data_IF_634960588510
#
_entry.id   IF_634960588510
#
_cell.length_a   1.000
_cell.length_b   1.000
_cell.length_c   1.000
_cell.angle_alpha   90.00
_cell.angle_beta   90.00
_cell.angle_gamma   90.00
#
_symmetry.space_group_name_H-M   'P 1'
#
loop_
_entity.id
_entity.type
_entity.pdbx_description
1 polymer ?
#
# COMPACT_ATOMS: atom_id res chain seq x y z
N UNK A 1 -36.98 -18.85 -51.78
CA UNK A 1 -37.14 -17.64 -51.30
C UNK A 1 -37.11 -17.21 -50.09
N UNK A 2 -36.30 -16.90 -49.16
CA UNK A 2 -35.87 -16.60 -48.16
C UNK A 2 -36.68 -15.37 -47.28
N UNK A 3 -37.55 -15.36 -47.28
CA UNK A 3 -38.42 -14.06 -46.53
C UNK A 3 -37.50 -13.63 -45.19
N UNK A 4 -37.19 -12.81 -45.42
CA UNK A 4 -36.26 -12.00 -44.94
C UNK A 4 -37.33 -11.21 -43.38
N UNK A 5 -37.45 -11.59 -42.43
CA UNK A 5 -38.61 -11.40 -41.34
C UNK A 5 -37.47 -10.33 -41.04
N UNK A 6 -38.08 -9.11 -41.09
CA UNK A 6 -37.69 -7.96 -40.57
C UNK A 6 -37.60 -7.75 -39.36
N UNK A 7 -37.13 -7.53 -38.09
CA UNK A 7 -37.56 -7.48 -36.87
C UNK A 7 -38.48 -6.39 -35.90
N UNK A 8 -39.30 -6.84 -35.78
CA UNK A 8 -40.45 -5.94 -35.71
C UNK A 8 -39.71 -4.47 -34.87
N UNK A 9 -39.83 -3.23 -34.96
CA UNK A 9 -39.54 -2.27 -34.60
C UNK A 9 -38.87 -1.63 -32.86
N UNK A 10 -40.22 -2.28 -32.28
CA UNK A 10 -40.15 -2.17 -30.89
C UNK A 10 -39.01 -3.32 -29.94
N UNK A 11 -38.93 -4.28 -30.90
CA UNK A 11 -37.62 -5.30 -30.30
C UNK A 11 -36.67 -4.58 -30.30
N UNK A 12 -36.18 -4.07 -31.31
CA UNK A 12 -34.83 -3.25 -31.53
C UNK A 12 -34.97 -2.11 -30.33
N UNK A 13 -35.45 -1.42 -30.06
CA UNK A 13 -35.48 -0.78 -29.23
C UNK A 13 -35.44 -1.04 -27.68
N UNK A 14 -36.49 -2.14 -27.20
CA UNK A 14 -36.62 -2.81 -26.06
C UNK A 14 -34.86 -3.09 -25.75
N UNK A 15 -34.17 -3.76 -26.77
CA UNK A 15 -32.88 -4.18 -26.84
C UNK A 15 -32.09 -3.13 -26.48
N UNK A 16 -32.05 -1.94 -27.23
CA UNK A 16 -31.00 -1.35 -26.85
C UNK A 16 -31.76 -0.37 -26.03
N UNK A 17 -32.43 -0.35 -24.95
CA UNK A 17 -32.77 -0.02 -23.80
C UNK A 17 -32.04 -1.17 -23.04
N UNK A 18 -32.32 -2.40 -22.98
CA UNK A 18 -31.47 -3.30 -22.12
C UNK A 18 -29.93 -2.76 -22.49
N UNK A 19 -29.45 -3.09 -23.00
CA UNK A 19 -28.21 -2.96 -23.13
C UNK A 19 -27.73 -1.49 -22.77
N UNK A 20 -28.26 -0.51 -22.49
CA UNK A 20 -27.91 0.68 -22.18
C UNK A 20 -28.29 0.60 -20.42
N UNK A 21 -28.81 0.26 -19.85
CA UNK A 21 -29.40 -0.26 -18.33
C UNK A 21 -28.13 -1.34 -18.12
N UNK A 22 -27.76 -2.46 -18.37
CA UNK A 22 -26.23 -3.58 -18.56
C UNK A 22 -25.45 -2.53 -18.41
N UNK A 23 -25.10 -1.38 -18.92
CA UNK A 23 -23.88 -0.68 -19.24
C UNK A 23 -23.59 0.02 -18.23
N UNK A 24 -25.00 0.99 -17.88
CA UNK A 24 -25.11 1.50 -16.35
C UNK A 24 -24.63 0.57 -15.01
N UNK A 25 -25.47 -0.27 -14.87
CA UNK A 25 -25.01 -1.75 -13.98
C UNK A 25 -23.87 -1.97 -14.06
N UNK A 26 -22.61 -2.34 -15.10
CA UNK A 26 -22.10 -2.18 -15.22
C UNK A 26 -20.96 -1.58 -14.77
N UNK A 27 -21.34 -0.32 -14.86
CA UNK A 27 -19.95 0.99 -14.48
C UNK A 27 -20.39 1.39 -12.95
N UNK A 28 -21.95 1.40 -12.52
CA UNK A 28 -22.56 1.56 -11.21
C UNK A 28 -22.02 0.52 -9.74
N UNK A 29 -21.96 -0.31 -10.17
CA UNK A 29 -22.14 -1.96 -9.13
C UNK A 29 -20.36 -2.09 -9.47
N UNK A 30 -19.88 -2.61 -10.60
CA UNK A 30 -19.00 -3.45 -10.63
C UNK A 30 -17.11 -2.66 -10.63
N UNK A 31 -17.80 -1.46 -11.65
CA UNK A 31 -15.95 -0.13 -11.78
C UNK A 31 -16.20 0.18 -9.91
N UNK A 32 -17.33 0.68 -9.47
CA UNK A 32 -17.35 1.50 -8.28
C UNK A 32 -16.59 0.36 -6.87
N UNK A 33 -17.14 -1.01 -7.23
CA UNK A 33 -16.22 -1.93 -6.45
C UNK A 33 -14.45 -2.06 -6.76
N UNK A 34 -14.24 -2.00 -7.98
CA UNK A 34 -13.10 -1.75 -7.92
C UNK A 34 -12.23 -0.91 -7.47
N UNK A 35 -12.46 0.21 -8.29
CA UNK A 35 -12.35 1.78 -7.90
C UNK A 35 -12.04 1.52 -6.05
N UNK A 36 -13.11 1.21 -5.15
CA UNK A 36 -13.28 1.04 -3.76
C UNK A 36 -11.95 0.18 -3.51
N UNK A 37 -11.63 -0.79 -3.79
CA UNK A 37 -10.54 -2.05 -3.62
C UNK A 37 -9.59 -1.49 -3.86
N UNK A 38 -9.29 -1.13 -5.06
CA UNK A 38 -7.70 0.19 -5.61
C UNK A 38 -7.96 0.98 -4.28
N UNK A 39 -8.90 1.78 -4.38
CA UNK A 39 -8.60 2.80 -3.13
C UNK A 39 -7.91 2.14 -1.74
N UNK A 40 -8.33 0.92 -1.70
CA UNK A 40 -8.31 0.38 -0.18
C UNK A 40 -6.78 0.10 -0.24
N UNK A 41 -6.71 -0.84 -1.18
CA UNK A 41 -5.15 -1.06 -1.40
C UNK A 41 -3.80 0.17 -1.84
N UNK A 42 -4.15 1.25 -2.49
CA UNK A 42 -3.31 2.73 -1.79
C UNK A 42 -3.29 3.09 -0.58
N UNK A 43 -4.64 3.31 0.52
CA UNK A 43 -4.24 3.81 1.66
C UNK A 43 -3.80 2.57 2.65
N UNK A 44 -3.15 0.75 1.98
CA UNK A 44 -2.67 -0.12 2.56
C UNK A 44 -1.39 0.33 2.42
N UNK A 45 -1.12 0.31 1.13
CA UNK A 45 0.61 0.80 0.41
C UNK A 45 1.26 2.37 1.25
N UNK A 46 0.35 3.52 1.40
CA UNK A 46 0.68 4.64 2.14
C UNK A 46 1.23 4.23 3.75
N UNK A 47 0.27 3.44 4.24
CA UNK A 47 0.29 3.21 5.63
C UNK A 47 1.66 2.21 5.67
N UNK A 48 2.34 1.48 4.59
CA UNK A 48 3.40 0.93 4.80
C UNK A 48 4.49 1.21 4.56
N UNK A 49 4.36 2.43 3.38
CA UNK A 49 5.37 3.40 3.60
C UNK A 49 5.92 4.21 4.66
N UNK A 50 4.65 4.87 5.28
CA UNK A 50 5.12 5.47 6.14
C UNK A 50 5.53 4.32 7.49
N UNK A 51 5.35 3.01 8.18
CA UNK A 51 5.60 2.41 8.73
C UNK A 51 7.53 2.25 7.88
N UNK A 52 7.62 1.65 6.87
CA UNK A 52 8.83 1.93 6.35
C UNK A 52 10.19 2.81 6.81
N UNK A 53 8.74 4.28 6.79
CA UNK A 53 9.74 5.62 7.50
C UNK A 53 10.32 5.50 8.56
N UNK A 54 9.34 4.89 9.67
CA UNK A 54 9.51 5.06 11.20
C UNK A 54 10.67 3.97 11.26
N UNK A 55 10.74 2.97 10.80
CA UNK A 55 11.47 1.70 10.92
C UNK A 55 13.17 2.23 10.40
N UNK A 56 13.18 2.90 9.41
CA UNK A 56 14.42 3.59 9.15
C UNK A 56 14.98 4.55 10.24
N UNK A 57 14.04 5.27 10.53
CA UNK A 57 14.09 6.25 11.72
C UNK A 57 14.77 5.73 12.97
N UNK A 58 14.23 4.70 13.45
CA UNK A 58 14.84 4.16 14.25
C UNK A 58 15.98 3.02 14.04
N UNK A 59 16.52 2.61 13.31
CA UNK A 59 17.48 2.37 12.73
C UNK A 59 18.80 3.03 12.89
N UNK A 60 18.68 4.30 12.28
CA UNK A 60 19.22 5.51 12.40
C UNK A 60 19.55 5.60 13.49
N UNK A 61 18.17 5.84 14.67
CA UNK A 61 18.42 6.35 16.00
C UNK A 61 19.30 5.46 17.09
N UNK A 62 19.42 3.99 16.27
CA UNK A 62 19.82 3.12 17.25
C UNK A 62 21.75 3.30 16.72
N UNK A 63 21.77 3.99 15.77
CA UNK A 63 23.40 3.85 15.28
C UNK A 63 23.79 5.36 16.31
N UNK A 64 23.02 6.35 16.15
CA UNK A 64 23.35 7.73 16.78
C UNK A 64 23.56 7.38 18.55
N UNK A 65 22.80 6.31 19.21
CA UNK A 65 22.81 5.89 20.12
C UNK A 65 24.41 4.78 20.73
N UNK A 66 24.72 4.09 19.34
CA UNK A 66 25.73 3.63 19.10
C UNK A 66 27.13 4.64 18.99
N UNK A 67 27.09 5.42 18.73
CA UNK A 67 27.99 6.34 18.44
C UNK A 67 28.18 7.76 19.66
N UNK A 68 26.80 7.46 20.48
CA UNK A 68 27.00 8.40 21.64
C UNK A 68 27.61 7.54 23.18
N UNK A 69 27.17 6.31 22.77
CA UNK A 69 28.10 5.04 23.40
C UNK A 69 29.52 5.37 23.64
N UNK A 70 30.07 5.09 22.49
CA UNK A 70 31.93 5.06 22.24
C UNK A 70 32.23 6.47 22.59
N UNK A 71 31.37 7.45 22.50
CA UNK A 71 31.55 8.90 23.12
C UNK A 71 31.94 8.78 24.47
N UNK A 72 30.65 8.01 25.43
CA UNK A 72 30.66 8.08 26.61
C UNK A 72 31.38 7.49 27.26
N UNK A 73 31.64 6.29 26.44
CA UNK A 73 32.92 5.04 26.98
C UNK A 73 34.13 5.71 27.05
N UNK A 74 34.45 6.68 26.10
CA UNK A 74 36.10 7.58 25.81
C UNK A 74 36.28 8.40 26.77
N UNK A 75 34.98 9.11 26.95
CA UNK A 75 35.10 10.14 28.14
C UNK A 75 35.23 9.55 29.67
N UNK A 76 34.68 8.23 29.92
CA UNK A 76 34.52 7.68 31.73
C UNK A 76 35.85 7.69 31.88
N UNK A 77 36.65 7.79 31.43
CA UNK A 77 38.22 7.81 32.22
C UNK A 77 38.55 9.59 32.90
N UNK A 78 37.37 10.42 31.98
CA UNK A 78 38.12 12.10 32.69
C UNK A 78 37.20 12.24 33.51
N UNK A 79 35.60 11.69 33.58
CA UNK A 79 34.52 12.26 34.43
C UNK A 79 34.81 11.67 36.12
N UNK A 80 34.32 12.56 36.98
CA UNK A 80 34.11 12.14 38.75
C UNK A 80 33.54 10.65 38.41
N UNK A 81 33.20 10.11 39.71
CA UNK A 81 32.88 8.71 39.62
C UNK A 81 31.40 9.26 40.02
N UNK A 82 31.35 10.27 40.85
CA UNK A 82 29.80 10.45 40.67
C UNK A 82 28.91 10.92 39.67
N UNK A 83 29.55 11.76 38.62
CA UNK A 83 29.04 11.92 37.08
C UNK A 83 28.98 10.88 36.48
N UNK A 84 29.50 9.96 36.62
CA UNK A 84 30.06 8.96 35.57
C UNK A 84 28.53 7.78 35.85
N UNK A 85 28.39 7.71 36.91
CA UNK A 85 27.31 7.08 37.68
C UNK A 85 25.99 7.60 37.14
N UNK A 86 25.17 8.95 37.38
CA UNK A 86 24.23 9.07 36.93
C UNK A 86 24.18 9.14 35.47
N UNK A 87 25.31 9.79 34.62
CA UNK A 87 25.16 9.52 32.70
C UNK A 87 25.53 7.95 32.55
N UNK A 88 25.73 6.73 33.42
CA UNK A 88 25.36 5.70 33.29
C UNK A 88 24.15 4.98 33.03
N UNK A 89 23.50 5.51 34.03
CA UNK A 89 22.33 5.27 34.64
C UNK A 89 21.39 5.60 33.46
N UNK A 90 21.42 7.20 33.08
CA UNK A 90 20.13 7.64 32.32
C UNK A 90 20.57 7.13 30.30
N UNK A 91 22.04 6.83 30.50
CA UNK A 91 22.26 5.85 28.95
C UNK A 91 21.67 4.87 28.96
N UNK A 92 21.54 3.62 29.95
CA UNK A 92 21.30 2.45 30.01
C UNK A 92 19.93 2.53 30.20
N UNK A 93 18.70 3.52 30.63
CA UNK A 93 17.98 3.24 30.88
C UNK A 93 17.17 3.93 29.15
N UNK A 94 18.10 4.42 28.81
CA UNK A 94 17.10 5.09 27.13
C UNK A 94 17.49 4.20 26.69
N UNK A 95 18.90 3.27 26.39
CA UNK A 95 19.24 2.20 25.53
C UNK A 95 18.08 0.75 25.82
N UNK A 96 17.62 0.82 26.85
CA UNK A 96 17.08 -0.05 27.23
C UNK A 96 15.48 -0.10 26.26
N UNK A 97 15.38 1.02 26.38
CA UNK A 97 14.13 1.11 26.01
C UNK A 97 14.21 1.28 24.48
N UNK A 98 14.64 1.21 23.56
CA UNK A 98 15.06 1.39 22.45
C UNK A 98 15.43 -0.27 21.66
N UNK A 99 16.44 -1.04 22.68
CA UNK A 99 16.85 -2.62 22.46
C UNK A 99 15.44 -3.24 22.90
N UNK A 100 14.30 -3.09 23.64
CA UNK A 100 13.36 -3.67 24.74
C UNK A 100 14.13 -4.55 25.32
N UNK A 101 15.34 -5.02 25.18
CA UNK A 101 15.99 -5.87 26.66
C UNK A 101 17.37 -4.99 27.56
N UNK A 102 17.16 -5.90 28.66
CA UNK A 102 18.29 -5.24 29.96
C UNK A 102 19.65 -5.06 29.05
N UNK A 103 19.89 -4.11 29.50
CA UNK A 103 21.18 -3.60 28.87
C UNK A 103 22.35 -4.05 30.05
N UNK A 104 23.67 -4.84 29.84
CA UNK A 104 24.06 -4.45 30.61
C UNK A 104 25.48 -3.37 30.98
N UNK A 105 25.94 -3.85 32.10
CA UNK A 105 26.55 -2.44 32.82
C UNK A 105 27.90 -1.64 31.51
N UNK A 106 27.50 -0.82 31.30
CA UNK A 106 28.18 0.39 30.04
C UNK A 106 30.14 0.13 30.30
N UNK A 107 30.62 -0.31 29.87
CA UNK A 107 31.88 -0.42 30.18
C UNK A 107 32.59 -0.75 28.75
N UNK A 108 34.03 -0.63 28.51
CA UNK A 108 35.05 -1.08 27.56
C UNK A 108 34.78 -2.44 27.58
N UNK A 109 34.21 -3.40 28.42
CA UNK A 109 34.47 -4.68 28.47
C UNK A 109 33.28 -5.45 27.79
N UNK A 110 31.71 -4.68 28.02
CA UNK A 110 30.79 -4.85 27.55
C UNK A 110 30.64 -4.58 26.26
N UNK A 111 31.22 -3.63 25.70
CA UNK A 111 30.66 -2.85 24.81
C UNK A 111 30.39 -3.93 23.38
N UNK A 112 30.98 -4.72 23.19
CA UNK A 112 30.88 -6.10 22.20
C UNK A 112 29.40 -6.38 22.22
N UNK A 113 28.90 -6.65 23.66
CA UNK A 113 27.69 -7.15 23.61
C UNK A 113 26.69 -6.19 23.51
N UNK A 114 27.31 -4.83 23.89
CA UNK A 114 26.27 -3.55 23.65
C UNK A 114 25.70 -3.63 22.30
N UNK A 115 27.33 -3.91 21.71
CA UNK A 115 26.53 -3.63 19.68
C UNK A 115 26.12 -4.41 19.35
N UNK A 116 26.46 -5.86 19.77
CA UNK A 116 25.11 -7.33 19.37
C UNK A 116 24.10 -6.66 19.86
N UNK A 117 23.69 -6.37 20.57
CA UNK A 117 22.18 -5.88 21.03
C UNK A 117 21.49 -5.21 19.61
N UNK A 118 22.56 -3.79 19.52
CA UNK A 118 22.22 -2.78 18.84
C UNK A 118 21.93 -3.71 17.49
N UNK A 119 22.42 -4.23 17.05
CA UNK A 119 23.11 -5.10 15.95
C UNK A 119 21.42 -5.80 15.74
N UNK A 120 20.94 -6.37 16.77
CA UNK A 120 19.97 -7.37 17.06
C UNK A 120 18.69 -6.29 16.31
N UNK A 121 18.66 -5.28 17.44
CA UNK A 121 17.35 -4.31 17.16
C UNK A 121 17.05 -3.88 15.78
N UNK A 122 18.76 -3.60 14.77
CA UNK A 122 18.15 -3.02 13.64
C UNK A 122 18.34 -4.08 12.68
N UNK A 123 18.92 -5.47 12.95
CA UNK A 123 18.05 -6.18 12.12
C UNK A 123 16.99 -6.62 12.53
N UNK A 124 16.05 -6.44 13.51
CA UNK A 124 14.78 -6.78 13.96
C UNK A 124 13.63 -5.40 12.70
N UNK A 125 14.17 -4.36 12.97
CA UNK A 125 13.83 -3.08 12.05
C UNK A 125 13.81 -3.55 10.81
N UNK A 126 15.15 -4.18 9.95
CA UNK A 126 15.60 -4.34 8.61
C UNK A 126 14.63 -5.62 7.96
N UNK A 127 14.05 -6.60 8.99
CA UNK A 127 13.36 -7.43 8.82
C UNK A 127 11.85 -6.94 8.59
N UNK A 128 11.46 -5.63 9.04
CA UNK A 128 10.34 -5.17 9.13
C UNK A 128 10.16 -4.92 7.86
N UNK A 129 11.08 -3.51 7.67
CA UNK A 129 11.16 -3.06 6.47
C UNK A 129 11.17 -3.73 4.85
N UNK A 130 11.89 -4.96 4.75
CA UNK A 130 11.98 -6.18 4.18
C UNK A 130 9.96 -6.39 3.68
N UNK A 131 9.69 -7.14 5.08
CA UNK A 131 8.33 -7.70 4.95
C UNK A 131 7.16 -6.51 4.32
N UNK A 132 7.31 -5.21 5.07
CA UNK A 132 7.00 -4.38 4.03
C UNK A 132 6.62 -3.71 2.69
N UNK A 133 7.98 -3.96 2.23
CA UNK A 133 8.48 -4.04 0.83
C UNK A 133 8.19 -4.90 0.04
N UNK A 134 8.10 -5.90 0.60
CA UNK A 134 7.51 -7.54 -0.32
C UNK A 134 5.78 -7.46 -0.60
N UNK A 135 4.80 -6.72 1.05
CA UNK A 135 3.96 -6.64 1.16
C UNK A 135 2.94 -5.44 -0.08
N UNK A 136 4.14 -4.59 -0.27
CA UNK A 136 3.49 -3.53 -1.22
C UNK A 136 4.10 -3.66 -2.60
N UNK A 137 5.07 -4.63 -2.56
CA UNK A 137 4.95 -5.33 -4.32
C UNK A 137 4.24 -6.41 -4.41
N UNK A 138 3.28 -7.16 -3.74
CA UNK A 138 1.96 -7.70 -3.89
C UNK A 138 1.00 -6.60 -3.93
N UNK A 139 0.77 -5.84 -3.30
CA UNK A 139 -0.34 -5.22 -3.24
C UNK A 139 -0.26 -4.07 -4.82
N UNK A 140 0.93 -3.58 -4.98
CA UNK A 140 1.45 -3.17 -6.59
C UNK A 140 0.61 -4.04 -7.78
N UNK A 141 0.88 -5.16 -7.83
CA UNK A 141 0.78 -6.35 -8.35
C UNK A 141 -0.94 -6.94 -8.50
N UNK A 142 -1.64 -6.68 -7.48
CA UNK A 142 -3.12 -6.46 -7.04
C UNK A 142 -3.89 -5.41 -7.60
N UNK A 143 -3.36 -4.28 -7.32
CA UNK A 143 -3.82 -2.70 -8.28
C UNK A 143 -3.72 -3.31 -9.67
N UNK A 144 -2.41 -3.90 -10.03
CA UNK A 144 -2.24 -3.71 -11.79
C UNK A 144 -3.32 -4.87 -12.19
N UNK A 145 -3.96 -5.65 -11.72
CA UNK A 145 -4.61 -6.71 -12.39
C UNK A 145 -6.41 -6.01 -12.12
N UNK A 146 -6.30 -5.20 -10.77
CA UNK A 146 -7.40 -4.37 -10.44
C UNK A 146 -7.71 -3.39 -11.69
N UNK A 147 -6.85 -2.52 -11.86
CA UNK A 147 -6.60 -1.78 -13.23
C UNK A 147 -6.74 -2.27 -14.39
N UNK A 148 -6.57 -3.54 -14.81
CA UNK A 148 -6.54 -3.92 -16.25
C UNK A 148 -8.03 -4.98 -16.27
N UNK A 149 -9.01 -5.64 -15.09
CA UNK A 149 -10.06 -5.54 -14.93
C UNK A 149 -10.71 -4.29 -15.06
N UNK A 150 -11.09 -3.71 -14.21
CA UNK A 150 -11.66 -2.66 -14.39
C UNK A 150 -11.62 -1.68 -15.95
N UNK A 151 -10.67 -1.87 -16.61
CA UNK A 151 -10.38 -1.33 -17.85
C UNK A 151 -11.11 -1.89 -19.01
N UNK A 152 -10.99 -3.57 -18.93
CA UNK A 152 -12.30 -4.41 -19.13
C UNK A 152 -13.93 -4.46 -19.05
N UNK A 153 -13.88 -4.29 -18.38
CA UNK A 153 -15.41 -3.70 -18.15
C UNK A 153 -16.14 -2.54 -18.03
N UNK A 154 -15.15 -1.46 -18.53
CA UNK A 154 -15.34 0.01 -18.95
C UNK A 154 -15.10 0.05 -20.11
N UNK A 155 -14.63 -0.75 -21.09
CA UNK A 155 -14.84 -1.13 -22.52
C UNK A 155 -15.37 -1.66 -22.74
N UNK A 156 -16.65 -2.48 -21.89
CA UNK A 156 -17.07 -3.89 -22.46
C UNK A 156 -18.73 -2.35 -22.19
N UNK A 157 -19.02 -1.77 -21.01
CA UNK A 157 -20.02 -1.03 -20.70
C UNK A 157 -20.23 -0.16 -22.03
N UNK A 158 -18.97 0.47 -22.16
CA UNK A 158 -19.11 1.45 -23.48
C UNK A 158 -19.46 0.82 -24.85
N UNK A 159 -19.28 -0.07 -24.85
CA UNK A 159 -19.48 -0.79 -26.22
C UNK A 159 -20.90 -1.00 -26.28
N UNK A 160 -21.44 -1.62 -25.20
CA UNK A 160 -23.20 -1.72 -24.66
C UNK A 160 -23.64 -0.38 -25.12
N UNK A 161 -23.28 0.55 -24.57
CA UNK A 161 -24.00 1.94 -24.55
C UNK A 161 -24.02 2.40 -26.35
N UNK A 162 -23.06 2.33 -26.55
CA UNK A 162 -23.06 2.69 -27.99
C UNK A 162 -23.33 2.04 -29.34
N UNK A 163 -23.54 0.85 -28.98
CA UNK A 163 -24.23 -0.64 -29.52
C UNK A 163 -25.79 -0.20 -29.14
N UNK A 164 -26.44 0.05 -28.01
CA UNK A 164 -27.58 0.45 -27.48
C UNK A 164 -28.48 1.96 -28.27
N UNK A 165 -27.54 2.60 -28.05
CA UNK A 165 -27.67 4.36 -28.91
C UNK A 165 -27.81 4.07 -30.35
N UNK A 166 -27.24 2.71 -31.28
CA UNK A 166 -27.27 2.83 -32.30
C UNK A 166 -28.04 1.59 -32.51
N UNK A 167 -28.95 0.87 -32.17
CA UNK A 167 -30.36 0.29 -31.91
C UNK A 167 -30.84 0.98 -32.15
N UNK A 168 -31.39 2.17 -31.22
CA UNK A 168 -32.37 2.70 -31.03
C UNK A 168 -32.76 3.54 -32.21
N UNK A 169 -31.40 4.32 -32.47
CA UNK A 169 -31.13 5.66 -33.60
C UNK A 169 -31.48 4.46 -35.12
N UNK A 170 -31.24 3.04 -35.11
CA UNK A 170 -31.47 2.78 -36.29
C UNK A 170 -32.81 2.33 -37.06
N UNK A 171 -33.76 1.75 -35.60
CA UNK A 171 -35.23 1.93 -35.77
C UNK A 171 -35.61 3.40 -35.57
N UNK A 172 -34.92 4.28 -35.74
CA UNK A 172 -35.96 5.62 -36.12
C UNK A 172 -35.11 5.73 -37.61
N UNK A 173 -34.05 5.91 -38.43
CA UNK A 173 -33.77 5.61 -39.51
C UNK A 173 -34.53 4.93 -40.64
N UNK A 174 -35.28 3.42 -39.82
CA UNK A 174 -35.72 2.11 -40.44
C UNK A 174 -37.27 2.91 -40.53
N UNK A 175 -37.73 4.35 -40.12
CA UNK A 175 -39.09 4.92 -40.24
C UNK A 175 -38.94 5.80 -41.61
N UNK A 176 -39.05 5.38 -42.83
CA UNK A 176 -38.95 6.41 -43.96
C UNK A 176 -40.37 7.13 -43.86
N UNK A 177 -39.82 7.77 -43.61
CA UNK A 177 -41.69 9.51 -44.19
C UNK A 177 -42.16 9.39 -45.01
N UNK A 178 -43.30 8.73 -45.56
CA UNK A 178 -44.57 8.54 -45.87
C UNK A 178 -45.02 9.83 -45.99
#
# INVERSE_FOLDING_TARGET
MYMILRPPAWLLVLVGLMLNILALLISSLVLEDYSQLNARYQEKKEGNQHQIQLAWSRIENLERKRESLLTFVTTLPMLSSEDALILEQEMSEQLESWVGQPVPNIAIGSLKELFQLIETAQQTQRNRIDDLYLENLELTDEMSQIHKDSAQYNNLALFLQIFGLALILARDLARKPT
#
